data_IF_851986005930
#
_entry.id   IF_851986005930
#
_cell.length_a   1.000
_cell.length_b   1.000
_cell.length_c   1.000
_cell.angle_alpha   90.00
_cell.angle_beta   90.00
_cell.angle_gamma   90.00
#
_symmetry.space_group_name_H-M   'P 1'
#
loop_
_entity.id
_entity.type
_entity.pdbx_description
1 polymer ?
#
# COMPACT_ATOMS: atom_id res chain seq x y z
N UNK A 1 10.97 7.30 19.49
CA UNK A 1 10.77 6.30 18.12
C UNK A 1 10.00 4.89 18.44
N UNK A 2 8.84 4.87 18.63
CA UNK A 2 8.01 3.73 19.18
C UNK A 2 8.25 2.27 18.22
N UNK A 3 9.06 1.38 18.87
CA UNK A 3 9.83 0.18 18.30
C UNK A 3 8.66 -0.41 17.61
N UNK A 4 7.60 -0.52 17.61
CA UNK A 4 6.51 -0.54 16.83
C UNK A 4 6.28 -0.80 15.70
N UNK A 5 6.65 1.14 15.58
CA UNK A 5 5.90 1.98 14.26
C UNK A 5 7.49 1.60 12.87
N UNK A 6 8.78 1.38 13.85
CA UNK A 6 10.13 1.33 12.99
C UNK A 6 9.86 -0.45 12.45
N UNK A 7 9.05 -0.87 13.08
CA UNK A 7 9.06 -2.57 12.53
C UNK A 7 7.83 -2.88 11.41
N UNK A 8 6.91 -1.76 11.58
CA UNK A 8 6.17 -2.13 10.03
C UNK A 8 6.52 -1.56 8.81
N UNK A 9 7.32 -0.14 9.05
CA UNK A 9 8.15 0.40 7.98
C UNK A 9 9.21 -0.80 7.86
N UNK A 10 10.25 -1.28 8.55
CA UNK A 10 11.00 -2.47 7.76
C UNK A 10 10.40 -3.77 7.38
N UNK A 11 9.31 -4.33 8.05
CA UNK A 11 8.36 -5.14 7.43
C UNK A 11 8.03 -4.60 6.27
N UNK A 12 7.66 -4.09 5.72
CA UNK A 12 6.73 -2.98 4.49
C UNK A 12 7.79 -3.04 3.34
N UNK A 13 9.11 -2.52 4.06
CA UNK A 13 10.45 -2.25 3.37
C UNK A 13 11.14 -3.94 2.34
N UNK A 14 10.72 -4.57 3.41
CA UNK A 14 11.66 -6.28 3.50
C UNK A 14 10.57 -7.31 1.87
N UNK A 15 8.99 -6.69 2.44
CA UNK A 15 8.14 -7.42 1.30
C UNK A 15 8.27 -6.23 0.27
N UNK A 16 8.21 -5.36 0.17
CA UNK A 16 8.71 -4.98 -0.99
C UNK A 16 10.01 -5.36 -1.30
N UNK A 17 11.30 -5.28 -1.21
CA UNK A 17 12.26 -5.70 -1.94
C UNK A 17 12.36 -7.07 -2.32
N UNK A 18 11.58 -7.61 -2.07
CA UNK A 18 11.22 -9.61 -2.21
C UNK A 18 10.64 -9.33 -3.12
N UNK A 19 9.25 -8.45 -3.38
CA UNK A 19 8.41 -8.82 -4.40
C UNK A 19 9.34 -8.04 -5.70
N UNK A 20 9.95 -7.03 -5.65
CA UNK A 20 10.99 -6.75 -6.55
C UNK A 20 11.99 -7.56 -6.95
N UNK A 21 11.91 -8.47 -6.41
CA UNK A 21 13.16 -9.85 -7.06
C UNK A 21 12.27 -10.88 -7.63
N UNK A 22 11.22 -11.16 -6.47
CA UNK A 22 10.46 -12.83 -6.88
C UNK A 22 9.59 -12.45 -7.63
N UNK A 23 8.72 -11.41 -8.16
CA UNK A 23 7.52 -11.33 -9.40
C UNK A 23 8.59 -10.86 -10.68
N UNK A 24 9.35 -10.24 -11.08
CA UNK A 24 10.41 -9.87 -12.17
C UNK A 24 11.04 -11.38 -12.32
N UNK A 25 11.58 -11.85 -11.79
CA UNK A 25 12.32 -13.71 -11.87
C UNK A 25 10.57 -14.55 -12.29
N UNK A 26 10.04 -14.63 -11.62
CA UNK A 26 8.59 -15.86 -11.80
C UNK A 26 8.27 -15.49 -13.45
N UNK A 27 8.15 -14.34 -13.50
CA UNK A 27 7.83 -13.79 -14.72
C UNK A 27 8.75 -13.91 -16.04
N UNK A 28 9.37 -13.67 -15.63
CA UNK A 28 10.80 -14.20 -16.45
C UNK A 28 11.33 -16.07 -16.64
N UNK A 29 10.91 -16.76 -15.60
CA UNK A 29 10.63 -18.42 -15.84
C UNK A 29 9.83 -18.56 -16.53
N UNK A 30 8.99 -17.80 -16.44
CA UNK A 30 7.31 -18.25 -16.98
C UNK A 30 7.34 -17.82 -18.65
N UNK A 31 7.89 -16.61 -18.94
CA UNK A 31 7.97 -16.31 -20.24
C UNK A 31 9.20 -17.43 -20.85
N UNK A 32 9.95 -17.97 -20.28
CA UNK A 32 11.00 -18.77 -21.13
C UNK A 32 10.34 -20.40 -20.93
N UNK A 33 9.57 -20.86 -20.25
CA UNK A 33 9.32 -22.28 -19.83
C UNK A 33 7.72 -22.44 -20.60
N UNK A 34 7.33 -21.36 -20.71
CA UNK A 34 5.80 -21.08 -21.41
C UNK A 34 5.18 -19.84 -21.72
N UNK A 35 6.20 -19.53 -23.13
CA UNK A 35 5.73 -18.35 -23.51
C UNK A 35 4.19 -17.69 -23.71
N UNK A 36 3.52 -18.48 -24.14
CA UNK A 36 2.10 -18.74 -24.31
C UNK A 36 0.95 -18.39 -22.87
N UNK A 37 1.36 -18.14 -21.78
CA UNK A 37 0.83 -17.79 -20.62
C UNK A 37 0.66 -16.50 -20.20
N UNK A 38 -0.50 -15.92 -19.93
CA UNK A 38 -0.21 -15.23 -18.81
C UNK A 38 0.72 -14.58 -18.34
N UNK A 39 1.03 -13.93 -17.68
CA UNK A 39 1.13 -12.27 -17.57
C UNK A 39 1.90 -11.55 -19.00
N UNK A 40 2.59 -12.35 -19.67
CA UNK A 40 3.16 -11.97 -20.62
C UNK A 40 2.16 -10.44 -21.63
N UNK A 41 2.74 -9.26 -21.56
CA UNK A 41 2.44 -8.06 -22.38
C UNK A 41 2.45 -8.55 -23.65
N UNK A 42 3.34 -9.50 -24.41
CA UNK A 42 3.68 -10.13 -25.03
C UNK A 42 2.81 -11.45 -25.59
N UNK A 43 1.93 -12.13 -25.22
CA UNK A 43 1.12 -12.74 -25.32
C UNK A 43 -0.01 -12.13 -25.57
N UNK A 44 -0.54 -10.98 -25.31
CA UNK A 44 -1.26 -10.15 -25.96
C UNK A 44 -1.02 -9.35 -27.39
N UNK A 45 0.14 -9.15 -27.74
CA UNK A 45 0.28 -8.49 -28.58
C UNK A 45 0.99 -9.49 -29.58
N UNK A 46 1.45 -10.57 -29.77
CA UNK A 46 2.29 -11.31 -30.69
C UNK A 46 1.46 -12.53 -31.31
N UNK A 47 1.07 -13.12 -30.43
CA UNK A 47 0.22 -14.38 -30.26
C UNK A 47 -1.08 -14.70 -30.58
N UNK A 48 -1.47 -14.77 -31.58
CA UNK A 48 -3.02 -15.68 -31.63
C UNK A 48 -2.81 -17.12 -31.28
N UNK A 49 -3.15 -17.67 -30.01
CA UNK A 49 -2.99 -18.76 -29.54
C UNK A 49 -4.30 -20.05 -29.36
N UNK A 50 -4.49 -20.60 -29.49
CA UNK A 50 -5.45 -21.55 -29.36
C UNK A 50 -6.14 -22.54 -28.39
N UNK A 51 -4.74 -23.12 -27.74
CA UNK A 51 -4.15 -24.53 -26.89
C UNK A 51 -3.09 -23.66 -25.46
N UNK A 52 -2.98 -23.85 -24.41
CA UNK A 52 -2.36 -23.54 -23.24
C UNK A 52 -0.55 -24.72 -23.56
N UNK A 53 -1.19 -25.80 -24.10
CA UNK A 53 0.09 -26.75 -23.93
C UNK A 53 1.05 -26.65 -25.64
N UNK A 54 1.12 -26.04 -26.22
CA UNK A 54 1.77 -26.19 -27.87
C UNK A 54 2.52 -24.91 -27.65
N UNK A 55 3.86 -25.45 -26.88
CA UNK A 55 4.97 -24.88 -27.44
C UNK A 55 4.93 -24.37 -28.90
N UNK A 56 4.70 -23.28 -28.96
CA UNK A 56 4.89 -22.93 -30.62
C UNK A 56 6.19 -22.66 -31.01
N UNK A 57 6.48 -22.98 -32.46
CA UNK A 57 7.97 -23.19 -32.55
C UNK A 57 8.96 -22.15 -32.58
N UNK A 58 8.50 -21.20 -31.53
CA UNK A 58 9.42 -20.24 -31.09
C UNK A 58 10.53 -20.78 -30.75
N UNK A 59 11.47 -20.06 -31.88
CA UNK A 59 13.02 -20.55 -31.39
C UNK A 59 13.61 -20.25 -30.37
N UNK A 60 14.63 -20.87 -29.56
CA UNK A 60 14.96 -20.88 -28.36
C UNK A 60 15.56 -18.94 -28.08
N UNK A 61 16.44 -18.13 -29.40
CA UNK A 61 16.65 -17.36 -28.82
C UNK A 61 15.19 -16.11 -29.20
N UNK A 62 14.34 -16.17 -29.53
CA UNK A 62 12.75 -15.57 -29.32
C UNK A 62 12.58 -15.88 -28.10
N UNK A 63 12.51 -17.08 -27.28
CA UNK A 63 12.10 -17.55 -25.85
C UNK A 63 12.74 -16.69 -24.94
N UNK A 64 13.69 -16.21 -25.05
CA UNK A 64 15.45 -15.79 -24.18
C UNK A 64 14.71 -14.26 -24.10
N UNK A 65 14.56 -13.76 -25.58
CA UNK A 65 14.40 -12.47 -25.85
C UNK A 65 13.43 -12.01 -25.16
N UNK A 66 11.82 -12.56 -25.15
CA UNK A 66 10.82 -12.53 -24.63
C UNK A 66 10.89 -12.59 -22.93
N UNK A 67 11.39 -13.44 -22.41
CA UNK A 67 12.06 -13.67 -21.29
C UNK A 67 12.27 -12.25 -20.42
N UNK A 68 13.84 -11.69 -21.20
CA UNK A 68 14.14 -10.82 -20.74
C UNK A 68 13.79 -9.24 -20.86
N UNK A 69 12.62 -9.28 -21.83
CA UNK A 69 11.79 -7.95 -21.80
C UNK A 69 10.86 -8.24 -20.83
N UNK A 70 9.99 -9.59 -20.68
CA UNK A 70 8.96 -9.39 -19.37
C UNK A 70 9.86 -8.64 -18.17
N UNK A 71 10.42 -9.79 -18.20
CA UNK A 71 11.73 -9.23 -16.58
C UNK A 71 11.85 -7.72 -16.73
N UNK A 72 12.27 -7.34 -17.77
CA UNK A 72 12.70 -5.45 -17.50
C UNK A 72 11.35 -4.75 -17.60
N UNK A 73 10.46 -5.10 -18.27
CA UNK A 73 8.80 -4.69 -18.42
C UNK A 73 8.47 -4.67 -16.43
N UNK A 74 8.09 -5.69 -15.96
CA UNK A 74 7.83 -6.12 -14.89
C UNK A 74 8.75 -4.86 -13.59
N UNK A 75 10.36 -4.89 -13.64
CA UNK A 75 10.74 -4.41 -12.65
C UNK A 75 10.43 -2.84 -12.96
N UNK A 76 10.08 -2.27 -14.27
CA UNK A 76 9.81 -1.37 -14.41
C UNK A 76 8.75 -0.78 -13.96
N UNK A 77 7.45 -1.39 -14.28
CA UNK A 77 6.33 -1.44 -13.85
C UNK A 77 6.16 -1.22 -12.04
N UNK A 78 6.91 -2.04 -11.72
CA UNK A 78 6.92 -2.11 -9.84
C UNK A 78 7.72 -1.61 -9.36
N UNK A 79 8.96 -0.94 -10.18
CA UNK A 79 9.43 0.46 -9.25
C UNK A 79 8.61 1.27 -9.73
N UNK A 80 8.17 1.94 -10.25
CA UNK A 80 7.43 3.02 -11.12
C UNK A 80 6.36 2.99 -9.97
N UNK A 81 5.45 2.01 -9.90
CA UNK A 81 4.67 1.63 -8.95
C UNK A 81 5.09 2.26 -7.51
N UNK A 82 5.83 0.83 -7.01
CA UNK A 82 6.32 0.83 -5.50
C UNK A 82 6.87 2.56 -5.20
N UNK A 83 8.12 2.62 -5.63
CA UNK A 83 8.31 4.05 -5.78
C UNK A 83 7.51 5.18 -5.46
N UNK A 84 6.47 4.89 -6.80
CA UNK A 84 5.56 6.17 -6.68
C UNK A 84 4.72 5.88 -5.14
N UNK A 85 4.25 4.96 -4.73
CA UNK A 85 3.30 4.69 -3.59
C UNK A 85 4.46 4.89 -2.24
N UNK A 86 5.84 4.85 -1.97
CA UNK A 86 6.56 4.69 -1.04
C UNK A 86 7.26 6.37 -1.13
N UNK A 87 7.35 7.41 -1.62
CA UNK A 87 7.69 8.64 -1.77
C UNK A 87 6.36 9.44 -1.73
N UNK A 88 4.98 9.22 -2.61
CA UNK A 88 3.95 10.05 -2.13
C UNK A 88 3.18 9.98 -0.86
N UNK A 89 2.98 8.52 -0.65
CA UNK A 89 2.12 8.06 0.37
C UNK A 89 3.25 8.03 2.07
N UNK A 90 4.07 7.21 1.90
CA UNK A 90 4.69 6.41 3.32
C UNK A 90 5.60 7.61 3.64
N UNK A 91 6.57 8.52 2.94
CA UNK A 91 7.25 9.41 3.29
C UNK A 91 6.04 10.48 4.16
N UNK A 92 5.11 11.47 3.30
CA UNK A 92 4.83 12.00 4.25
C UNK A 92 4.10 11.34 5.44
N UNK A 93 3.64 10.15 6.06
CA UNK A 93 3.29 9.75 7.07
C UNK A 93 4.55 9.40 8.52
N UNK A 94 5.73 8.95 7.64
CA UNK A 94 6.98 8.80 8.52
C UNK A 94 7.13 10.41 8.66
N UNK A 95 7.37 11.48 8.23
CA UNK A 95 7.40 12.91 8.49
C UNK A 95 6.68 12.87 9.94
N UNK A 96 4.98 12.98 9.34
CA UNK A 96 3.69 13.24 10.51
C UNK A 96 4.30 12.18 11.75
N UNK A 97 4.20 11.03 11.85
CA UNK A 97 4.18 10.32 12.50
C UNK A 97 5.92 10.88 13.54
N UNK A 98 6.85 11.12 12.97
CA UNK A 98 7.96 11.70 13.67
C UNK A 98 8.24 13.12 14.32
N UNK A 99 7.20 14.27 13.74
CA UNK A 99 6.95 14.94 14.16
C UNK A 99 5.76 14.83 15.94
N UNK A 100 5.36 14.19 15.20
CA UNK A 100 3.95 13.68 16.83
C UNK A 100 5.07 13.07 17.99
N UNK A 101 5.67 11.97 17.37
CA UNK A 101 6.94 11.67 18.70
C UNK A 101 7.86 12.12 19.15
N UNK A 102 8.25 13.38 18.37
CA UNK A 102 8.76 14.57 18.99
C UNK A 102 8.55 15.69 20.15
N UNK A 103 7.11 15.70 19.57
CA UNK A 103 6.13 16.86 20.28
C UNK A 103 6.12 15.94 21.94
N UNK A 104 5.43 14.48 21.58
CA UNK A 104 5.19 13.75 22.78
C UNK A 104 6.17 13.94 23.71
N UNK A 105 7.17 13.18 22.90
CA UNK A 105 8.33 12.85 24.21
C UNK A 105 9.00 14.37 24.73
N UNK A 106 8.90 15.29 24.22
CA UNK A 106 9.35 16.72 24.97
C UNK A 106 8.31 17.24 26.05
N UNK A 107 7.24 17.39 25.23
CA UNK A 107 5.58 17.48 26.35
C UNK A 107 5.46 16.47 26.98
N UNK A 108 5.73 15.43 27.18
CA UNK A 108 5.41 14.69 28.23
C UNK A 108 6.89 14.00 29.82
N UNK A 109 8.00 14.80 28.77
CA UNK A 109 8.96 15.08 29.84
C UNK A 109 9.01 16.15 30.31
N UNK A 110 8.44 17.72 30.48
CA UNK A 110 8.73 18.85 30.71
C UNK A 110 7.72 19.34 31.79
N UNK A 111 7.40 19.10 33.26
CA UNK A 111 6.58 19.68 34.27
C UNK A 111 6.28 20.99 33.70
N UNK A 112 6.47 21.90 33.36
CA UNK A 112 5.99 23.51 32.43
C UNK A 112 6.18 23.60 31.06
N UNK A 113 4.72 23.80 30.68
CA UNK A 113 4.91 23.89 29.31
C UNK A 113 5.70 25.61 29.05
N UNK A 114 7.22 25.25 28.65
CA UNK A 114 8.03 26.35 28.33
C UNK A 114 7.49 26.64 26.44
N UNK A 115 7.22 27.44 25.71
CA UNK A 115 7.43 27.24 24.62
C UNK A 115 6.33 27.19 23.96
N UNK A 116 5.57 28.52 22.96
CA UNK A 116 4.34 28.45 21.65
C UNK A 116 5.10 27.71 20.36
N UNK A 117 6.40 27.28 20.81
CA UNK A 117 7.51 26.07 19.27
C UNK A 117 6.53 25.11 19.25
N UNK A 118 5.49 24.25 20.07
CA UNK A 118 5.15 23.10 20.14
C UNK A 118 3.97 23.03 19.13
N UNK A 119 3.36 24.47 19.45
CA UNK A 119 1.86 24.49 19.16
C UNK A 119 2.31 25.57 17.51
N UNK A 120 3.45 25.70 17.51
CA UNK A 120 3.94 25.64 15.82
C UNK A 120 4.46 24.87 15.51
N UNK A 121 4.65 23.65 15.79
CA UNK A 121 4.96 22.47 14.64
C UNK A 121 3.80 21.64 14.95
N UNK A 122 2.99 21.56 15.98
CA UNK A 122 1.42 20.79 15.27
C UNK A 122 0.92 21.81 14.20
N UNK A 123 0.92 22.92 14.09
CA UNK A 123 0.18 23.95 13.12
C UNK A 123 1.14 23.00 11.45
N UNK A 124 2.53 22.98 12.00
CA UNK A 124 2.79 22.05 10.35
C UNK A 124 2.64 20.99 10.30
N UNK A 125 2.23 20.05 11.18
CA UNK A 125 1.75 19.44 11.13
C UNK A 125 0.09 19.00 10.30
N UNK A 126 -0.84 20.22 10.94
CA UNK A 126 -1.58 20.12 10.21
C UNK A 126 -1.69 20.41 8.60
N UNK A 127 -0.72 21.65 8.62
CA UNK A 127 -0.51 22.02 7.04
C UNK A 127 0.13 20.54 6.33
N UNK A 128 1.37 20.12 6.61
CA UNK A 128 1.76 18.81 5.62
C UNK A 128 0.26 17.77 5.82
N UNK A 129 -0.49 17.61 6.68
CA UNK A 129 -1.81 16.84 6.52
C UNK A 129 -2.43 17.14 5.38
N UNK A 130 -3.04 18.75 5.47
CA UNK A 130 -3.93 19.13 4.13
C UNK A 130 -3.06 18.46 3.05
N UNK A 131 -1.58 19.26 2.69
CA UNK A 131 -1.28 19.22 1.65
C UNK A 131 -1.74 17.54 1.49
N UNK A 132 -1.01 16.68 1.98
CA UNK A 132 -1.03 15.39 1.32
C UNK A 132 -2.78 14.99 1.56
N UNK A 133 -3.64 15.20 2.06
CA UNK A 133 -4.93 15.19 1.45
C UNK A 133 -5.29 15.97 0.34
N UNK A 134 -4.76 16.84 -0.29
CA UNK A 134 -4.69 17.47 -1.40
C UNK A 134 -4.20 16.78 -2.28
N UNK A 135 -3.30 16.75 -2.56
CA UNK A 135 -2.50 15.29 -3.42
C UNK A 135 -2.99 14.50 -3.67
N UNK A 136 -3.59 13.85 -2.46
CA UNK A 136 -4.38 12.02 -2.43
C UNK A 136 -5.37 12.54 -2.16
N UNK A 137 -6.31 13.43 -2.82
CA UNK A 137 -7.79 13.54 -2.72
C UNK A 137 -7.67 12.53 -4.38
N UNK A 138 -9.31 12.84 -4.34
CA UNK A 138 -9.65 11.55 -6.00
C UNK A 138 -9.04 12.39 -6.64
N UNK A 139 -8.90 11.35 -7.88
CA UNK A 139 -9.09 9.91 -8.21
C UNK A 139 -7.70 9.30 -7.13
N UNK A 140 -6.91 10.07 -6.55
CA UNK A 140 -5.44 9.33 -6.53
C UNK A 140 -5.37 7.81 -5.65
N UNK A 141 -6.35 8.27 -4.20
CA UNK A 141 -6.63 7.46 -3.15
C UNK A 141 -7.49 6.19 -3.54
N UNK A 142 -8.27 6.37 -4.32
CA UNK A 142 -9.28 5.28 -4.96
C UNK A 142 -8.84 4.74 -5.84
N UNK A 143 -7.98 5.45 -6.71
CA UNK A 143 -7.96 4.58 -7.74
C UNK A 143 -6.45 3.49 -7.18
N UNK A 144 -5.78 3.64 -6.24
CA UNK A 144 -4.53 3.49 -5.50
C UNK A 144 -5.09 1.99 -4.82
N UNK A 145 -6.57 2.21 -3.84
CA UNK A 145 -6.86 1.08 -3.04
C UNK A 145 -7.69 0.45 -3.82
N UNK A 146 -8.61 0.81 -4.74
CA UNK A 146 -9.46 -0.24 -5.80
C UNK A 146 -8.41 -0.67 -6.71
N UNK A 147 -7.47 -0.32 -7.37
CA UNK A 147 -6.26 -1.18 -8.26
C UNK A 147 -6.18 -2.60 -6.98
N UNK A 148 -5.45 -1.78 -6.25
CA UNK A 148 -4.90 -3.22 -5.15
C UNK A 148 -5.53 -4.30 -4.76
N UNK A 149 -7.04 -3.66 -4.57
CA UNK A 149 -8.24 -4.44 -4.39
C UNK A 149 -8.83 -5.57 -5.19
N UNK A 150 -8.90 -4.98 -6.25
CA UNK A 150 -8.91 -5.36 -7.59
C UNK A 150 -7.95 -6.61 -7.95
N UNK A 151 -6.49 -6.28 -7.81
CA UNK A 151 -5.78 -7.18 -8.10
C UNK A 151 -5.85 -8.34 -6.97
N UNK A 152 -6.13 -8.03 -5.86
CA UNK A 152 -6.38 -9.46 -4.87
C UNK A 152 -6.76 -10.21 -5.42
N UNK A 153 -8.62 -9.79 -5.80
CA UNK A 153 -9.36 -10.29 -5.94
C UNK A 153 -9.44 -11.52 -6.97
N UNK A 154 -8.72 -10.87 -8.27
CA UNK A 154 -8.33 -11.39 -9.45
C UNK A 154 -7.52 -12.69 -9.28
N UNK A 155 -6.87 -12.28 -8.71
CA UNK A 155 -5.38 -13.12 -8.21
C UNK A 155 -6.08 -14.29 -7.37
N UNK A 156 -6.98 -14.00 -6.11
CA UNK A 156 -7.74 -15.21 -5.78
C UNK A 156 -8.64 -15.68 -7.01
N UNK A 157 -9.29 -15.04 -7.40
CA UNK A 157 -9.96 -15.87 -8.23
C UNK A 157 -9.54 -16.71 -8.99
N UNK A 158 -8.04 -16.45 -9.52
CA UNK A 158 -7.48 -17.61 -10.06
C UNK A 158 -7.30 -18.51 -10.16
N UNK A 159 -6.47 -18.66 -8.28
CA UNK A 159 -6.22 -19.65 -7.70
C UNK A 159 -6.99 -20.36 -7.49
N UNK A 160 -8.38 -20.09 -6.71
CA UNK A 160 -9.40 -20.68 -7.12
C UNK A 160 -9.93 -21.73 -8.17
N UNK A 161 -10.21 -20.76 -9.13
CA UNK A 161 -10.85 -21.95 -9.89
C UNK A 161 -9.70 -22.71 -11.14
N UNK A 162 -8.76 -22.48 -11.20
CA UNK A 162 -7.35 -22.62 -11.60
C UNK A 162 -6.38 -23.59 -11.17
N UNK A 163 -6.78 -24.05 -9.91
CA UNK A 163 -6.00 -25.04 -9.12
C UNK A 163 -5.58 -26.24 -9.94
N UNK A 164 -6.93 -26.89 -10.38
CA UNK A 164 -6.13 -28.43 -10.85
C UNK A 164 -5.78 -27.87 -12.43
N UNK A 165 -6.21 -26.96 -13.23
CA UNK A 165 -5.99 -27.11 -14.55
C UNK A 165 -4.33 -25.95 -14.73
N UNK A 166 -3.61 -25.64 -13.68
CA UNK A 166 -3.10 -24.49 -14.09
C UNK A 166 -1.49 -24.80 -13.82
N UNK A 167 -0.36 -25.12 -14.12
CA UNK A 167 0.88 -25.10 -13.57
C UNK A 167 1.07 -24.65 -12.34
N UNK A 168 1.94 -25.42 -11.32
CA UNK A 168 2.55 -25.25 -10.25
C UNK A 168 3.29 -23.76 -10.02
N UNK A 169 3.67 -23.49 -11.21
CA UNK A 169 4.32 -22.37 -11.27
C UNK A 169 3.50 -20.61 -11.16
N UNK A 170 2.72 -20.94 -11.96
CA UNK A 170 1.65 -20.00 -11.94
C UNK A 170 0.27 -19.84 -10.80
N UNK A 171 0.57 -20.79 -10.28
CA UNK A 171 -0.84 -20.81 -8.77
C UNK A 171 0.56 -20.00 -8.14
N UNK A 172 1.71 -20.34 -7.83
CA UNK A 172 2.69 -20.22 -6.79
C UNK A 172 3.06 -18.75 -6.79
N UNK A 173 3.18 -17.92 -8.16
CA UNK A 173 3.23 -16.98 -8.88
C UNK A 173 1.78 -15.89 -8.19
N UNK A 174 0.47 -16.05 -8.42
CA UNK A 174 -0.62 -15.47 -8.21
C UNK A 174 -1.15 -15.50 -6.76
N UNK A 175 -0.72 -17.22 -6.10
CA UNK A 175 -0.68 -16.81 -4.50
C UNK A 175 0.36 -15.53 -3.74
N UNK A 176 1.64 -15.41 -4.47
CA UNK A 176 2.77 -14.43 -3.73
C UNK A 176 1.90 -12.92 -4.35
N UNK A 177 1.58 -12.89 -5.75
CA UNK A 177 0.85 -11.25 -5.40
C UNK A 177 -0.63 -11.34 -4.47
N UNK A 178 -1.23 -12.63 -3.86
CA UNK A 178 -2.17 -12.59 -3.22
C UNK A 178 -1.63 -11.97 -2.07
N UNK A 179 -0.83 -12.56 -1.59
CA UNK A 179 -0.26 -12.30 -0.22
C UNK A 179 -0.23 -10.89 -0.12
N UNK A 180 1.04 -10.44 -1.47
CA UNK A 180 1.74 -9.15 -1.27
C UNK A 180 0.26 -7.67 -1.32
N UNK A 181 -0.79 -8.25 -2.06
CA UNK A 181 -1.48 -7.34 -2.16
C UNK A 181 -2.27 -7.48 -0.75
N UNK A 182 -2.74 -8.95 -0.12
CA UNK A 182 -3.45 -8.51 1.46
C UNK A 182 -2.06 -7.37 2.43
N UNK A 183 -0.86 -8.26 2.04
CA UNK A 183 0.08 -7.41 3.12
C UNK A 183 0.35 -5.80 2.80
N UNK A 184 -0.47 -5.37 1.80
CA UNK A 184 -0.22 -3.79 0.93
C UNK A 184 -1.49 -3.42 1.49
N UNK A 185 -2.67 -4.05 1.72
CA UNK A 185 -3.88 -3.15 1.81
C UNK A 185 -3.75 -3.49 3.32
N UNK A 186 -3.44 -4.19 4.60
CA UNK A 186 -3.41 -4.21 5.85
C UNK A 186 -2.44 -3.78 6.34
N UNK A 187 -1.23 -3.63 5.73
CA UNK A 187 -0.06 -2.59 5.99
C UNK A 187 -0.22 -0.95 5.91
N UNK A 188 -0.48 -0.90 4.48
CA UNK A 188 -0.52 0.56 4.54
C UNK A 188 -1.50 1.33 5.17
N UNK A 189 -2.97 0.79 4.84
CA UNK A 189 -4.32 1.38 6.03
C UNK A 189 -3.93 1.50 7.44
N UNK A 190 -3.16 0.50 8.25
CA UNK A 190 -2.92 0.53 9.18
C UNK A 190 -1.57 1.86 9.76
N UNK A 191 -0.84 1.85 8.78
CA UNK A 191 0.48 2.96 8.42
C UNK A 191 -0.56 4.12 8.37
N UNK A 192 -1.16 4.27 7.47
CA UNK A 192 -2.07 5.73 7.58
C UNK A 192 -3.15 6.33 8.08
N UNK A 193 -3.72 5.06 9.41
CA UNK A 193 -4.60 4.96 10.03
C UNK A 193 -3.72 5.82 11.80
N UNK A 194 -2.37 5.55 11.61
CA UNK A 194 -1.33 5.81 13.23
C UNK A 194 -1.31 6.90 13.61
N UNK A 195 -1.31 8.06 12.18
CA UNK A 195 -0.67 9.53 12.13
C UNK A 195 -2.17 9.67 13.00
N UNK A 196 -3.40 9.17 12.42
CA UNK A 196 -4.96 9.93 13.38
C UNK A 196 -4.93 9.33 14.49
N UNK A 197 -4.57 8.21 14.69
CA UNK A 197 -4.79 8.05 16.39
C UNK A 197 -3.71 8.96 17.47
N UNK A 198 -2.65 8.67 16.70
CA UNK A 198 -1.74 9.31 17.58
C UNK A 198 -2.32 11.16 17.95
N UNK A 199 -2.36 11.58 16.76
CA UNK A 199 -2.87 12.96 16.65
C UNK A 199 -3.88 13.65 17.79
N UNK A 200 -5.07 12.16 17.75
CA UNK A 200 -6.26 12.25 18.44
C UNK A 200 -5.80 11.76 19.65
N UNK A 201 -5.16 11.44 20.46
CA UNK A 201 -4.16 10.74 21.68
C UNK A 201 -3.76 12.07 22.24
N UNK A 202 -2.86 12.77 21.63
CA UNK A 202 -2.22 14.10 21.92
C UNK A 202 -3.15 15.45 22.08
N UNK A 203 -4.50 15.36 21.18
CA UNK A 203 -4.94 16.14 21.84
C UNK A 203 -5.85 16.06 22.63
N UNK A 204 -6.02 15.08 23.08
CA UNK A 204 -7.16 14.82 24.26
C UNK A 204 -6.23 14.88 25.52
N UNK A 205 -4.65 14.22 25.32
CA UNK A 205 -3.98 14.42 26.70
C UNK A 205 -3.65 16.00 27.19
N UNK A 206 -3.37 16.85 25.84
CA UNK A 206 -3.65 18.41 26.18
C UNK A 206 -5.05 18.92 26.43
N UNK A 207 -5.69 18.55 26.75
CA UNK A 207 -6.83 19.37 26.68
C UNK A 207 -7.54 18.94 28.21
N UNK A 208 -6.65 17.66 28.67
CA UNK A 208 -7.37 17.06 30.40
C UNK A 208 -6.41 18.11 30.74
N UNK A 209 -4.99 18.21 30.35
CA UNK A 209 -4.24 19.00 30.85
C UNK A 209 -3.96 20.31 31.61
N UNK A 210 -3.44 21.11 32.69
CA UNK A 210 -3.75 22.32 33.11
C UNK A 210 -2.90 23.12 31.96
N UNK A 211 -3.56 23.88 31.30
CA UNK A 211 -3.14 24.47 29.72
C UNK A 211 -3.36 25.93 30.24
N UNK A 212 -2.60 27.06 29.28
CA UNK A 212 -3.42 28.25 29.58
C UNK A 212 -4.46 28.66 28.58
N UNK A 213 -5.06 29.25 29.28
CA UNK A 213 -6.65 29.62 28.21
C UNK A 213 -6.70 29.45 26.47
N UNK A 214 -5.41 30.40 26.47
CA UNK A 214 -4.96 30.56 25.17
C UNK A 214 -4.83 29.26 24.28
N UNK A 215 -3.66 28.13 25.29
CA UNK A 215 -3.49 27.34 24.38
C UNK A 215 -5.14 25.62 24.49
N UNK A 216 -5.85 26.20 25.35
CA UNK A 216 -7.21 25.35 25.13
C UNK A 216 -7.93 25.51 23.91
N UNK A 217 -7.75 26.90 23.77
CA UNK A 217 -8.18 27.77 22.43
C UNK A 217 -7.71 26.76 20.99
N UNK A 218 -6.36 26.96 21.18
CA UNK A 218 -6.31 26.72 20.35
C UNK A 218 -5.58 25.28 19.66
N UNK A 219 -5.88 24.60 20.92
CA UNK A 219 -5.88 22.71 20.50
C UNK A 219 -7.29 22.75 20.39
N UNK A 220 -8.64 23.67 20.89
CA UNK A 220 -9.92 23.40 20.55
C UNK A 220 -10.03 23.63 18.93
N UNK A 221 -9.16 24.61 18.62
CA UNK A 221 -9.56 25.11 16.82
C UNK A 221 -8.92 23.95 16.12
N UNK A 222 -7.33 23.10 16.84
CA UNK A 222 -6.93 22.24 16.09
C UNK A 222 -8.38 20.69 15.58
N UNK A 223 -7.71 20.69 14.27
CA UNK A 223 -8.28 19.45 13.69
C UNK A 223 -7.65 18.32 14.17
N UNK A 224 -7.80 16.93 14.28
CA UNK A 224 -6.69 15.80 14.06
C UNK A 224 -6.39 15.38 12.88
N UNK A 225 -5.41 15.22 12.21
CA UNK A 225 -4.68 14.41 11.10
C UNK A 225 -5.53 13.37 10.86
N UNK A 226 -6.99 13.69 10.34
CA UNK A 226 -7.10 12.87 9.11
C UNK A 226 -7.17 13.44 7.83
N UNK A 227 -6.45 11.52 7.28
CA UNK A 227 -6.59 11.39 6.10
C UNK A 227 -7.69 11.00 5.11
N UNK A 228 -8.32 11.88 4.06
CA UNK A 228 -9.70 11.27 3.71
C UNK A 228 -9.18 10.01 2.67
N UNK A 229 -10.53 9.01 2.53
CA UNK A 229 -10.54 8.75 1.28
C UNK A 229 -11.18 9.33 0.20
N UNK A 230 -11.50 10.51 0.04
CA UNK A 230 -12.30 11.00 -0.87
C UNK A 230 -14.05 11.12 -1.11
N UNK A 231 -14.10 10.25 -0.76
CA UNK A 231 -15.85 9.97 -0.14
C UNK A 231 -16.35 10.80 0.97
N UNK A 232 -15.84 11.28 1.56
CA UNK A 232 -16.38 11.63 3.16
C UNK A 232 -15.77 10.81 4.10
N UNK A 233 -15.06 9.64 3.63
CA UNK A 233 -14.34 8.87 4.88
C UNK A 233 -13.16 8.64 5.31
N UNK A 234 -12.68 8.57 6.27
CA UNK A 234 -11.26 8.28 6.75
C UNK A 234 -10.81 7.36 6.85
N UNK A 235 -9.14 7.29 6.68
CA UNK A 235 -8.94 5.61 7.16
C UNK A 235 -8.49 5.82 8.42
N UNK A 236 -9.28 4.51 9.61
CA UNK A 236 -9.71 4.11 11.10
C UNK A 236 -8.74 2.79 10.94
N UNK A 237 -8.76 2.77 11.89
CA UNK A 237 -8.15 1.07 12.11
C UNK A 237 -8.97 -0.37 11.67
N UNK A 238 -10.32 -0.14 11.33
CA UNK A 238 -11.21 -1.06 10.87
C UNK A 238 -10.99 -0.81 9.07
N UNK A 239 -10.54 -0.19 8.74
CA UNK A 239 -10.59 -0.01 7.35
C UNK A 239 -9.77 -0.96 6.31
N UNK A 240 -8.54 -1.50 7.01
CA UNK A 240 -8.00 -2.89 6.12
C UNK A 240 -9.07 -3.87 6.26
N UNK A 241 -9.61 -3.88 7.38
CA UNK A 241 -11.13 -5.37 7.70
C UNK A 241 -11.89 -5.21 6.48
N UNK A 242 -12.62 -3.82 6.22
CA UNK A 242 -13.57 -3.13 5.38
C UNK A 242 -13.36 -3.19 4.40
N UNK A 243 -11.81 -3.31 3.85
CA UNK A 243 -11.54 -3.72 2.38
C UNK A 243 -11.35 -4.69 2.05
N UNK A 244 -10.83 -5.11 2.98
CA UNK A 244 -10.62 -7.21 2.70
C UNK A 244 -11.95 -7.86 2.28
N UNK A 245 -12.65 -7.10 3.15
CA UNK A 245 -14.62 -7.93 3.35
C UNK A 245 -14.68 -7.53 1.75
N UNK A 246 -14.61 -6.51 1.32
CA UNK A 246 -14.94 -5.90 0.28
C UNK A 246 -14.37 -6.79 -0.82
N UNK A 247 -12.86 -7.32 -0.94
CA UNK A 247 -12.02 -8.19 -2.09
C UNK A 247 -12.69 -9.48 -1.77
N UNK A 248 -13.15 -10.26 -0.78
CA UNK A 248 -14.17 -11.38 -0.74
C UNK A 248 -14.97 -11.54 -1.08
N UNK A 249 -16.17 -10.33 -0.70
CA UNK A 249 -17.31 -10.16 -1.48
C UNK A 249 -17.42 -9.95 -2.80
N UNK A 250 -16.95 -9.70 -3.39
CA UNK A 250 -16.43 -8.93 -5.03
C UNK A 250 -15.93 -10.63 -5.70
N UNK A 251 -15.05 -11.59 -4.49
CA UNK A 251 -14.16 -12.81 -5.28
C UNK A 251 -15.84 -13.69 -5.64
N UNK A 252 -16.36 -13.43 -3.99
CA UNK A 252 -18.16 -14.36 -4.27
C UNK A 252 -18.93 -14.53 -5.24
N UNK A 253 -18.73 -13.03 -5.71
CA UNK A 253 -19.62 -12.44 -6.68
C UNK A 253 -19.28 -13.06 -8.39
N UNK A 254 -17.59 -13.34 -8.48
CA UNK A 254 -16.84 -13.78 -9.35
C UNK A 254 -17.18 -15.52 -9.35
N UNK A 255 -17.53 -15.69 -8.60
CA UNK A 255 -17.33 -17.62 -7.99
C UNK A 255 -18.84 -17.92 -8.54
N UNK A 256 -20.06 -16.86 -8.51
CA UNK A 256 -21.26 -17.31 -8.52
C UNK A 256 -21.78 -17.21 -10.10
N UNK A 257 -21.15 -16.28 -11.00
CA UNK A 257 -21.36 -16.20 -12.14
C UNK A 257 -20.79 -17.05 -12.72
#
# INVERSE_FOLDING_TARGET
VPVYVHRYFVTFGATVISTFILVPCAVSLMGFFQPCMPPALTSAMILNYQNWGHDGEAGLLLKFGLGVYEFYAWLVIIGAVGIGLYVALLYPVEVKLLIIDYIEKNEMGVKRPTSSFHLYKYRVLQLISTYQNNTWCQPSVPVGMGGVAVAETVSLYILVTSYDQAPVIILLLFLIIALDCFMVIHVICKIMATPYSKSRNFIEYMKIRKSSKWVRHFIRSCQPSKLSMGDGTFFDRLTPFVMWQKCIDLLITLLLK
#
